data_IF_723730179170
#
_entry.id   IF_723730179170
#
_cell.length_a   1.000
_cell.length_b   1.000
_cell.length_c   1.000
_cell.angle_alpha   90.00
_cell.angle_beta   90.00
_cell.angle_gamma   90.00
#
_symmetry.space_group_name_H-M   'P 1'
#
loop_
_entity.id
_entity.type
_entity.pdbx_description
1 polymer ?
#
# COMPACT_ATOMS: atom_id res chain seq x y z
N UNK A 1 -1.90 -16.93 14.16
CA UNK A 1 -2.27 -18.35 14.09
C UNK A 1 -1.72 -19.50 14.08
N UNK A 2 0.27 -18.79 14.47
CA UNK A 2 1.18 -19.80 15.07
C UNK A 2 0.92 -21.21 13.98
N UNK A 3 0.82 -21.70 13.04
CA UNK A 3 1.04 -22.68 12.35
C UNK A 3 2.02 -22.51 11.44
N UNK A 4 3.13 -24.16 11.64
CA UNK A 4 4.11 -23.81 11.03
C UNK A 4 4.52 -25.12 9.76
N UNK A 5 3.43 -25.20 9.56
CA UNK A 5 3.18 -26.17 8.38
C UNK A 5 2.09 -25.75 7.57
N UNK A 6 2.31 -25.18 6.33
CA UNK A 6 1.37 -24.79 5.48
C UNK A 6 0.80 -25.75 4.83
N UNK A 7 1.61 -26.37 4.34
CA UNK A 7 1.58 -28.34 3.23
C UNK A 7 0.68 -28.60 3.54
N UNK A 8 0.37 -29.16 5.46
CA UNK A 8 -0.61 -29.82 5.97
C UNK A 8 -1.75 -29.06 6.35
N UNK A 9 -1.98 -27.99 6.14
CA UNK A 9 -2.89 -27.31 6.52
C UNK A 9 -4.21 -27.63 5.58
N UNK A 10 -5.37 -27.74 6.33
CA UNK A 10 -6.55 -28.38 6.32
C UNK A 10 -7.70 -27.11 5.38
N UNK A 11 -7.39 -26.16 4.09
CA UNK A 11 -7.89 -26.14 3.29
C UNK A 11 -8.67 -27.16 2.54
N UNK A 12 -10.09 -25.79 3.03
CA UNK A 12 -11.31 -27.11 2.11
C UNK A 12 -10.99 -26.66 0.95
N UNK A 13 -10.32 -25.82 0.39
CA UNK A 13 -9.86 -26.02 -1.47
C UNK A 13 -8.38 -25.31 -1.23
N UNK A 14 -7.14 -26.25 -1.16
CA UNK A 14 -6.00 -26.07 -1.45
C UNK A 14 -5.41 -25.07 -2.63
N UNK A 15 -5.02 -23.85 -2.40
CA UNK A 15 -4.22 -22.92 -3.01
C UNK A 15 -2.84 -23.69 -3.91
N UNK A 16 -2.70 -23.81 -5.09
CA UNK A 16 -1.48 -25.10 -5.72
C UNK A 16 -0.28 -24.40 -4.89
N UNK A 17 0.90 -25.75 -4.35
CA UNK A 17 1.73 -25.12 -3.88
C UNK A 17 2.88 -24.76 -4.27
N UNK A 18 2.82 -24.41 -5.63
CA UNK A 18 3.90 -23.29 -6.19
C UNK A 18 3.61 -21.06 -5.71
N UNK A 19 1.67 -21.48 -5.51
CA UNK A 19 1.50 -20.26 -5.18
C UNK A 19 1.74 -19.84 -3.60
N UNK A 20 1.86 -20.58 -2.38
CA UNK A 20 2.09 -20.71 -0.90
C UNK A 20 3.41 -20.60 -1.32
N UNK A 21 4.21 -21.38 -1.61
CA UNK A 21 5.76 -21.20 -2.04
C UNK A 21 6.31 -19.94 -2.26
N UNK A 22 5.93 -19.29 -3.35
CA UNK A 22 5.47 -17.49 -3.77
C UNK A 22 5.26 -16.77 -2.91
N UNK A 23 4.07 -16.72 -2.10
CA UNK A 23 3.94 -16.06 -0.91
C UNK A 23 5.13 -16.10 0.22
N UNK A 24 5.53 -17.47 0.24
CA UNK A 24 6.25 -17.53 1.31
C UNK A 24 7.44 -16.79 1.43
N UNK A 25 8.24 -16.95 0.20
CA UNK A 25 9.44 -16.20 -0.88
C UNK A 25 9.09 -14.71 -0.37
N UNK A 26 7.85 -13.86 -0.97
CA UNK A 26 7.55 -12.35 -1.19
C UNK A 26 7.82 -11.88 0.18
N UNK A 27 6.93 -12.57 1.43
CA UNK A 27 7.16 -12.55 2.94
C UNK A 27 8.52 -12.48 3.65
N UNK A 28 9.67 -13.76 3.17
CA UNK A 28 11.01 -13.99 3.14
C UNK A 28 12.00 -12.46 3.14
N UNK A 29 11.59 -12.26 1.45
CA UNK A 29 12.06 -11.29 0.84
C UNK A 29 11.57 -9.68 1.31
N UNK A 30 10.46 -9.35 2.32
CA UNK A 30 10.28 -8.42 2.96
C UNK A 30 10.70 -8.47 4.37
N UNK A 31 11.56 -9.45 4.72
CA UNK A 31 12.54 -9.66 6.12
C UNK A 31 11.75 -9.87 7.38
N UNK A 32 9.98 -10.26 6.77
CA UNK A 32 8.96 -11.15 7.96
C UNK A 32 9.19 -12.42 8.29
N UNK A 33 9.75 -12.87 7.49
CA UNK A 33 10.49 -14.61 8.10
C UNK A 33 11.63 -14.48 8.19
N UNK A 34 12.22 -15.21 9.36
CA UNK A 34 13.47 -15.90 9.28
C UNK A 34 13.71 -16.78 8.25
N UNK A 35 15.30 -17.42 7.87
CA UNK A 35 15.58 -18.42 7.52
C UNK A 35 15.12 -19.49 7.77
N UNK A 36 14.17 -19.98 9.11
CA UNK A 36 13.86 -21.24 9.69
C UNK A 36 12.25 -20.93 9.45
N UNK A 37 11.85 -20.21 8.59
CA UNK A 37 10.18 -19.87 8.33
C UNK A 37 9.39 -19.16 9.52
N UNK A 38 10.27 -18.82 10.56
CA UNK A 38 9.57 -18.06 11.65
C UNK A 38 9.47 -16.67 11.65
N UNK A 39 8.04 -16.07 11.87
CA UNK A 39 8.11 -14.79 12.23
C UNK A 39 9.07 -14.31 12.80
N UNK A 40 9.75 -12.65 12.21
CA UNK A 40 10.74 -11.85 12.92
C UNK A 40 9.60 -10.80 13.83
N UNK A 41 10.22 -10.07 14.64
CA UNK A 41 10.03 -8.42 14.90
C UNK A 41 9.34 -7.96 13.96
N UNK A 42 9.97 -7.70 12.99
CA UNK A 42 9.38 -7.05 11.76
C UNK A 42 7.43 -7.67 11.27
N UNK A 43 7.89 -8.59 11.34
CA UNK A 43 6.25 -10.09 10.67
C UNK A 43 5.78 -9.77 11.81
N UNK A 44 5.80 -9.83 12.63
CA UNK A 44 4.92 -9.41 14.17
C UNK A 44 4.45 -8.54 13.76
N UNK A 45 4.74 -7.51 13.56
CA UNK A 45 4.51 -5.90 14.00
C UNK A 45 3.67 -5.80 12.35
N UNK A 46 4.68 -6.47 11.13
CA UNK A 46 3.75 -6.25 10.20
C UNK A 46 2.01 -6.96 9.96
N UNK A 47 2.18 -7.85 10.83
CA UNK A 47 0.55 -8.56 10.87
C UNK A 47 -0.14 -7.77 11.70
N UNK A 48 0.17 -6.84 12.58
CA UNK A 48 -1.17 -6.83 12.82
C UNK A 48 -1.42 -4.91 12.39
N UNK A 49 -0.87 -4.77 11.44
CA UNK A 49 -1.55 -4.04 10.52
C UNK A 49 -2.92 -4.45 9.20
N UNK A 50 -4.01 -4.14 8.64
CA UNK A 50 -4.71 -4.88 8.20
C UNK A 50 -4.76 -4.15 6.63
N UNK A 51 -3.38 -4.02 6.38
CA UNK A 51 -2.35 -3.57 4.92
C UNK A 51 -1.52 -5.20 4.34
N UNK A 52 -1.77 -4.72 3.18
CA UNK A 52 -0.51 -5.60 2.37
C UNK A 52 0.82 -5.56 3.16
N UNK A 53 1.71 -6.74 2.82
CA UNK A 53 2.84 -6.91 3.96
C UNK A 53 3.86 -5.78 3.26
N UNK A 54 4.14 -5.36 2.01
CA UNK A 54 4.55 -4.73 1.47
C UNK A 54 4.66 -3.08 2.18
N UNK A 55 3.37 -2.87 2.01
CA UNK A 55 2.57 -1.39 2.64
C UNK A 55 2.57 -1.29 3.83
N UNK A 56 2.47 -2.35 5.08
CA UNK A 56 2.15 -2.46 6.04
C UNK A 56 4.31 -2.18 6.33
N UNK A 57 5.02 -3.07 6.05
CA UNK A 57 6.71 -3.05 6.25
C UNK A 57 6.98 -1.25 5.35
N UNK A 58 6.21 -0.85 4.68
CA UNK A 58 6.79 0.33 4.03
C UNK A 58 6.04 1.54 5.24
N UNK A 59 5.37 1.51 5.90
CA UNK A 59 4.43 2.34 6.75
C UNK A 59 5.57 2.04 8.50
N UNK A 60 6.09 1.08 8.81
CA UNK A 60 6.92 0.93 9.83
C UNK A 60 8.37 1.03 9.47
N UNK A 61 8.61 0.80 8.24
CA UNK A 61 10.01 1.48 8.29
C UNK A 61 10.02 3.49 7.85
N UNK A 62 8.95 3.95 7.26
CA UNK A 62 8.66 5.37 7.30
C UNK A 62 9.16 6.00 8.99
N UNK A 63 8.72 5.31 9.63
CA UNK A 63 8.76 5.85 11.28
C UNK A 63 10.53 5.73 11.63
N UNK A 64 11.12 5.24 11.37
CA UNK A 64 12.64 4.96 11.34
C UNK A 64 13.68 5.90 10.23
N UNK A 65 13.07 6.29 9.21
CA UNK A 65 13.27 7.36 8.01
C UNK A 65 12.72 8.64 8.44
N UNK A 66 11.73 8.91 9.75
CA UNK A 66 11.34 10.01 9.91
C UNK A 66 10.50 10.42 8.97
N UNK A 67 9.70 10.11 8.26
CA UNK A 67 8.88 10.69 6.78
C UNK A 67 6.98 9.41 7.14
N UNK A 68 6.58 9.37 8.52
CA UNK A 68 5.91 8.71 8.84
C UNK A 68 4.48 9.36 8.78
N UNK A 69 4.15 10.53 8.70
CA UNK A 69 2.90 11.52 8.10
C UNK A 69 3.27 11.30 6.59
N UNK A 70 3.79 11.45 5.78
CA UNK A 70 3.82 11.62 4.44
C UNK A 70 3.57 9.80 4.07
N UNK A 71 4.15 8.96 4.41
CA UNK A 71 4.14 7.62 4.16
C UNK A 71 2.46 7.24 4.26
N UNK A 72 2.34 7.84 5.91
CA UNK A 72 1.04 7.25 6.18
C UNK A 72 -0.09 7.86 5.43
N UNK A 73 -0.12 8.75 4.88
CA UNK A 73 -0.99 9.36 3.29
C UNK A 73 -1.05 8.72 2.36
N UNK A 74 0.40 8.36 1.94
CA UNK A 74 0.42 7.64 0.50
C UNK A 74 -0.13 6.44 0.27
N UNK A 75 0.16 5.64 1.89
CA UNK A 75 -0.46 3.65 2.19
C UNK A 75 -2.32 4.64 2.02
N UNK A 76 -2.57 5.50 2.45
CA UNK A 76 -4.32 5.44 2.61
C UNK A 76 -4.61 6.05 1.09
N UNK A 77 -3.89 6.82 0.40
CA UNK A 77 -4.05 6.86 -0.77
C UNK A 77 -4.53 5.89 -1.56
N UNK A 78 -3.30 4.61 -1.53
CA UNK A 78 -3.11 3.50 -2.30
C UNK A 78 -4.10 2.57 -1.49
N UNK A 79 -4.83 2.70 -0.71
CA UNK A 79 -6.07 1.73 0.07
C UNK A 79 -7.30 1.96 -0.24
N UNK A 80 -7.34 2.85 -1.59
CA UNK A 80 -8.46 3.35 -2.11
C UNK A 80 -8.54 3.47 -3.58
N UNK A 81 -9.67 3.28 -4.05
CA UNK A 81 -9.73 3.33 -5.72
C UNK A 81 -9.37 4.83 -6.06
N UNK A 82 -8.84 4.71 -7.72
CA UNK A 82 -8.46 5.41 -8.23
C UNK A 82 -9.12 6.95 -8.16
N UNK A 83 -8.51 7.93 -7.37
CA UNK A 83 -8.80 9.16 -6.95
C UNK A 83 -9.34 10.24 -7.82
N UNK A 84 -8.21 9.53 -9.42
CA UNK A 84 -8.33 10.77 -10.86
C UNK A 84 -9.65 10.14 -11.18
N UNK A 85 -10.99 11.48 -11.47
CA UNK A 85 -11.90 11.00 -12.64
C UNK A 85 -11.96 11.30 -13.90
N UNK A 86 -11.91 10.70 -15.01
CA UNK A 86 -11.27 10.69 -16.79
C UNK A 86 -12.57 10.23 -17.14
N UNK A 87 -13.54 11.10 -17.24
CA UNK A 87 -14.22 10.91 -18.71
C UNK A 87 -14.27 10.79 -19.60
N UNK A 88 -14.72 10.41 -20.50
CA UNK A 88 -14.64 9.77 -21.96
C UNK A 88 -14.85 11.09 -23.06
N UNK A 89 -15.77 12.28 -22.63
CA UNK A 89 -16.21 13.07 -23.49
C UNK A 89 -15.00 14.17 -22.83
N UNK A 90 -14.33 14.23 -21.54
CA UNK A 90 -13.27 15.24 -21.19
C UNK A 90 -12.11 14.98 -20.87
N UNK A 91 -11.95 14.09 -21.74
CA UNK A 91 -10.11 13.40 -21.34
C UNK A 91 -9.01 14.38 -20.89
N UNK A 92 -9.14 15.76 -22.24
CA UNK A 92 -8.04 16.29 -22.07
C UNK A 92 -8.33 17.07 -21.18
N UNK A 93 -9.47 17.76 -20.30
CA UNK A 93 -9.80 18.67 -19.34
C UNK A 93 -9.42 17.89 -17.99
N UNK A 94 -9.27 16.38 -17.75
CA UNK A 94 -9.29 15.79 -16.36
C UNK A 94 -7.23 15.76 -16.71
N UNK A 95 -7.33 15.71 -17.81
CA UNK A 95 -5.87 15.78 -17.65
C UNK A 95 -4.91 16.43 -17.34
N UNK A 96 -5.25 17.97 -17.88
CA UNK A 96 -5.12 18.89 -17.55
C UNK A 96 -5.14 19.36 -16.04
N UNK A 97 -6.51 18.83 -15.54
CA UNK A 97 -6.31 18.90 -14.17
C UNK A 97 -5.55 17.88 -13.05
N UNK A 98 -4.97 17.18 -13.80
CA UNK A 98 -4.14 15.70 -13.15
C UNK A 98 -2.64 16.71 -13.28
N UNK A 99 -2.18 17.16 -14.27
CA UNK A 99 -0.82 17.51 -14.48
C UNK A 99 -0.39 18.86 -13.48
N UNK A 100 -1.46 19.44 -12.77
CA UNK A 100 -1.69 20.48 -12.69
C UNK A 100 -1.05 19.75 -10.58
N UNK A 101 -0.94 18.44 -10.27
CA UNK A 101 -0.38 17.69 -9.20
C UNK A 101 1.02 17.26 -9.33
N UNK A 102 1.43 16.74 -10.85
CA UNK A 102 2.24 16.04 -11.43
C UNK A 102 3.55 16.42 -10.23
N UNK A 103 3.92 15.33 -9.67
CA UNK A 103 5.25 15.60 -8.66
C UNK A 103 6.20 14.60 -9.64
N UNK A 104 7.30 15.59 -10.01
CA UNK A 104 8.81 14.59 -10.73
C UNK A 104 9.43 13.36 -10.19
N UNK A 105 9.11 13.48 -8.38
CA UNK A 105 9.79 12.20 -8.14
C UNK A 105 9.04 10.85 -8.32
N UNK A 106 7.44 11.48 -8.86
CA UNK A 106 6.98 10.18 -9.26
C UNK A 106 5.19 10.35 -8.68
N UNK A 107 4.52 8.94 -8.67
CA UNK A 107 2.65 8.47 -8.85
C UNK A 107 2.60 8.89 -7.69
N UNK A 108 3.55 7.95 -6.34
CA UNK A 108 3.20 8.14 -4.93
C UNK A 108 3.33 9.41 -4.88
N UNK A 109 4.18 10.93 -4.84
CA UNK A 109 4.36 11.45 -4.53
C UNK A 109 3.46 12.98 -5.32
N UNK A 110 2.35 12.58 -6.17
CA UNK A 110 1.76 12.74 -6.73
C UNK A 110 0.32 12.21 -6.29
N UNK A 111 -0.12 11.25 -5.39
CA UNK A 111 -0.94 11.43 -4.55
C UNK A 111 -1.01 12.16 -3.23
N UNK A 112 0.37 11.96 -2.81
CA UNK A 112 0.34 12.67 -1.78
C UNK A 112 0.03 14.37 -1.68
N UNK A 113 0.50 14.98 -3.08
CA UNK A 113 -0.28 16.25 -3.60
C UNK A 113 -0.91 16.65 -3.53
N UNK A 114 -2.27 15.51 -3.83
CA UNK A 114 -3.51 15.75 -4.13
C UNK A 114 -4.00 15.69 -2.89
N UNK A 115 -3.77 14.72 -1.96
CA UNK A 115 -4.12 15.01 -0.59
C UNK A 115 -4.29 15.99 0.21
N UNK A 116 -2.81 16.56 -0.30
CA UNK A 116 -2.24 17.55 0.98
C UNK A 116 -3.00 18.97 0.36
N UNK A 117 -3.41 19.46 -0.95
CA UNK A 117 -4.18 20.06 -1.77
C UNK A 117 -5.77 20.19 -1.24
N UNK A 118 -6.20 18.99 -1.27
CA UNK A 118 -7.44 18.62 -0.94
C UNK A 118 -7.50 18.88 0.81
N UNK A 119 -6.45 18.68 1.53
CA UNK A 119 -6.85 19.31 2.87
C UNK A 119 -6.45 20.50 3.28
N UNK A 120 -5.95 21.32 2.66
CA UNK A 120 -5.32 22.37 2.35
C UNK A 120 -6.68 23.95 1.90
N UNK A 121 -7.86 23.07 0.68
CA UNK A 121 -9.35 23.18 0.57
C UNK A 121 -10.61 22.96 1.64
N UNK A 122 -10.05 23.10 2.83
CA UNK A 122 -10.72 22.15 3.86
C UNK A 122 -11.73 21.07 3.88
N UNK A 123 -10.98 20.07 3.01
CA UNK A 123 -11.86 18.54 2.48
C UNK A 123 -13.32 19.21 1.70
N UNK A 124 -12.82 20.19 0.71
CA UNK A 124 -14.28 20.21 0.22
C UNK A 124 -14.69 19.57 -0.77
N UNK A 125 -15.98 19.17 -1.05
CA UNK A 125 -16.80 18.59 -2.31
C UNK A 125 -16.22 19.13 -3.27
N UNK A 126 -17.02 20.20 -3.34
CA UNK A 126 -16.90 21.19 -4.43
C UNK A 126 -15.67 21.46 -5.13
N UNK A 127 -14.54 21.16 -4.45
CA UNK A 127 -12.95 21.60 -5.08
C UNK A 127 -12.84 20.19 -5.89
N UNK A 128 -13.52 18.56 -5.54
CA UNK A 128 -13.38 17.88 -6.16
C UNK A 128 -13.41 17.97 -7.69
N UNK A 129 -14.42 18.26 -8.18
CA UNK A 129 -15.51 18.25 -9.25
C UNK A 129 -14.53 19.61 -10.19
#
# INVERSE_FOLDING_TARGET
>A
MGINNLIEFDFMDAPPSEAMITALFQIYQLSALDPDGLLTRLGRRMAEFPLEPSLSKMLIMSVELGCADDILTIVSMLSVQNVFYRPKEKQELADEKKSKFHQPEGDHCTLLAVYNAWKHHHFSPQWCF
#
